data_IF_620459836674
#
_entry.id   IF_620459836674
#
_cell.length_a   1.000
_cell.length_b   1.000
_cell.length_c   1.000
_cell.angle_alpha   90.00
_cell.angle_beta   90.00
_cell.angle_gamma   90.00
#
_symmetry.space_group_name_H-M   'P 1'
#
loop_
_entity.id
_entity.type
_entity.pdbx_description
1 polymer ?
#
# COMPACT_ATOMS: atom_id res chain seq x y z
N UNK A 1 10.06 -12.02 -21.89
CA UNK A 1 10.49 -12.20 -20.04
C UNK A 1 10.18 -10.75 -19.27
N UNK A 2 8.72 -10.89 -18.68
CA UNK A 2 8.83 -9.39 -17.85
C UNK A 2 9.66 -9.19 -16.52
N UNK A 3 10.92 -8.38 -17.37
CA UNK A 3 11.63 -8.29 -15.93
C UNK A 3 11.67 -7.43 -15.24
N UNK A 4 11.21 -7.71 -13.76
CA UNK A 4 10.71 -6.95 -12.55
C UNK A 4 12.12 -6.21 -11.83
N UNK A 5 12.44 -5.31 -10.92
CA UNK A 5 13.39 -5.12 -10.17
C UNK A 5 12.90 -4.72 -8.66
N UNK A 6 14.12 -5.14 -7.79
CA UNK A 6 13.27 -4.85 -6.41
C UNK A 6 13.73 -3.09 -5.95
N UNK A 7 13.38 -1.88 -5.61
CA UNK A 7 13.45 -1.01 -5.82
C UNK A 7 13.46 -1.04 -4.26
N UNK A 8 14.28 0.01 -3.43
CA UNK A 8 14.40 0.19 -1.65
C UNK A 8 13.66 1.38 -1.55
N UNK A 9 12.77 1.24 -1.02
CA UNK A 9 11.67 2.74 -0.86
C UNK A 9 12.15 3.87 0.30
N UNK A 10 13.09 3.40 0.91
CA UNK A 10 13.96 4.09 2.00
C UNK A 10 15.30 3.74 1.87
N UNK A 11 15.62 5.32 1.46
CA UNK A 11 17.41 4.87 0.97
C UNK A 11 18.07 4.80 2.44
N UNK A 12 18.51 3.77 2.99
CA UNK A 12 18.98 3.47 4.27
C UNK A 12 19.96 2.28 4.28
N UNK A 13 20.46 2.24 5.23
CA UNK A 13 22.12 1.31 4.87
C UNK A 13 21.38 -0.14 4.65
N UNK A 14 20.45 -0.36 5.37
CA UNK A 14 19.94 -2.00 5.60
C UNK A 14 18.50 -1.68 4.83
N UNK A 15 17.82 -1.31 3.94
CA UNK A 15 16.52 -1.39 3.40
C UNK A 15 15.56 -2.60 4.16
N UNK A 16 14.41 -2.27 4.34
CA UNK A 16 13.14 -3.91 5.15
C UNK A 16 12.28 -3.30 3.85
N UNK A 17 11.89 -2.28 3.42
CA UNK A 17 10.81 -2.06 3.13
C UNK A 17 11.43 -1.69 1.20
N UNK A 18 10.98 -3.01 0.51
CA UNK A 18 10.76 -2.36 -1.01
C UNK A 18 9.53 -2.47 -1.97
N UNK A 19 9.54 -1.59 -2.94
CA UNK A 19 8.28 -1.66 -4.04
C UNK A 19 9.01 -2.16 -5.31
N UNK A 20 7.97 -3.23 -6.11
CA UNK A 20 8.38 -3.15 -7.51
C UNK A 20 8.46 -2.72 -8.59
N UNK A 21 9.51 -2.56 -9.29
CA UNK A 21 9.50 -1.72 -10.81
C UNK A 21 9.48 -2.91 -11.58
N UNK A 22 8.46 -2.68 -12.46
CA UNK A 22 8.31 -3.38 -13.94
C UNK A 22 9.43 -2.58 -15.06
N UNK A 23 9.50 -3.31 -15.55
CA UNK A 23 10.65 -2.96 -17.31
C UNK A 23 9.95 -2.23 -18.08
N UNK A 24 10.51 -0.59 -18.04
CA UNK A 24 9.61 -0.37 -19.15
C UNK A 24 9.21 1.11 -18.39
N UNK A 25 8.67 1.01 -17.10
CA UNK A 25 8.08 1.89 -16.28
C UNK A 25 8.95 3.22 -15.91
N UNK A 26 8.79 4.00 -15.38
CA UNK A 26 9.63 5.41 -15.07
C UNK A 26 9.73 5.21 -13.49
N UNK A 27 8.79 4.79 -13.07
CA UNK A 27 8.64 4.60 -11.50
C UNK A 27 8.55 3.11 -11.12
N UNK A 28 8.62 3.15 -9.87
CA UNK A 28 8.64 2.13 -8.68
C UNK A 28 7.16 2.16 -8.07
N UNK A 29 6.09 0.75 -8.15
CA UNK A 29 4.63 0.99 -7.88
C UNK A 29 4.46 1.57 -6.37
N UNK A 30 5.57 2.04 -5.64
CA UNK A 30 5.42 3.05 -4.71
C UNK A 30 5.13 4.16 -4.69
N UNK A 31 6.09 4.69 -5.67
CA UNK A 31 5.93 6.03 -5.66
C UNK A 31 5.25 6.11 -6.77
N UNK A 32 4.97 5.61 -7.91
CA UNK A 32 3.33 5.32 -8.87
C UNK A 32 2.09 5.85 -8.03
N UNK A 33 2.17 5.02 -6.76
CA UNK A 33 0.30 4.37 -5.98
C UNK A 33 0.19 6.16 -5.28
N UNK A 34 1.86 6.70 -5.11
CA UNK A 34 0.75 7.86 -3.90
C UNK A 34 1.25 8.91 -4.80
N UNK A 35 1.46 9.07 -6.31
CA UNK A 35 1.63 9.89 -7.26
C UNK A 35 0.01 9.81 -7.68
N UNK A 36 -0.64 8.55 -7.85
CA UNK A 36 -1.82 8.94 -8.40
C UNK A 36 -2.58 9.22 -6.95
N UNK A 37 -2.42 8.61 -6.09
CA UNK A 37 -3.46 8.82 -4.93
C UNK A 37 -3.19 10.41 -4.59
N UNK A 38 -2.66 11.13 -4.85
CA UNK A 38 -2.34 12.67 -5.08
C UNK A 38 -2.84 13.53 -5.73
N UNK A 39 -2.99 13.11 -7.18
CA UNK A 39 -3.60 13.75 -8.36
C UNK A 39 -5.08 13.45 -8.51
N UNK A 40 -5.34 14.81 -8.48
CA UNK A 40 -6.67 15.34 -8.29
C UNK A 40 -7.62 14.65 -10.03
N UNK A 41 -6.98 15.29 -11.24
CA UNK A 41 -7.46 14.91 -12.17
C UNK A 41 -7.87 13.22 -12.25
N UNK A 42 -6.74 12.49 -12.00
CA UNK A 42 -6.74 10.76 -11.98
C UNK A 42 -7.78 10.30 -11.34
N UNK A 43 -7.83 11.18 -10.01
CA UNK A 43 -8.84 10.63 -8.66
C UNK A 43 -10.54 10.88 -9.06
N UNK A 44 -10.52 12.44 -10.01
CA UNK A 44 -11.68 12.57 -10.30
C UNK A 44 -12.21 11.59 -11.59
N UNK A 45 -11.29 11.38 -12.60
CA UNK A 45 -11.77 10.57 -13.84
C UNK A 45 -12.34 9.14 -12.98
N UNK A 46 -11.15 8.71 -12.36
CA UNK A 46 -11.44 7.80 -11.62
C UNK A 46 -12.44 7.25 -10.64
N UNK A 47 -13.58 7.87 -10.05
CA UNK A 47 -14.33 8.14 -9.07
C UNK A 47 -15.78 8.49 -10.21
N UNK A 48 -15.47 9.23 -11.33
CA UNK A 48 -16.27 9.53 -12.41
C UNK A 48 -16.62 7.85 -12.77
N UNK A 49 -15.66 7.52 -13.09
CA UNK A 49 -16.09 5.85 -13.87
C UNK A 49 -16.54 5.07 -13.32
N UNK A 50 -16.12 5.20 -11.70
CA UNK A 50 -17.09 4.05 -10.83
C UNK A 50 -18.28 4.81 -10.11
N UNK A 51 -18.48 5.65 -10.95
CA UNK A 51 -19.82 5.99 -9.55
C UNK A 51 -20.63 5.12 -8.90
N UNK A 52 -21.25 4.27 -9.42
CA UNK A 52 -22.08 3.43 -8.94
C UNK A 52 -21.72 2.37 -8.06
N UNK A 53 -20.31 2.39 -7.57
CA UNK A 53 -19.63 1.65 -6.67
C UNK A 53 -19.43 2.46 -5.54
N UNK A 54 -19.24 3.93 -5.64
CA UNK A 54 -18.95 5.01 -4.36
C UNK A 54 -20.21 5.23 -4.07
N UNK A 55 -21.32 5.04 -4.92
CA UNK A 55 -23.02 5.72 -4.05
C UNK A 55 -23.49 4.13 -3.19
N UNK A 56 -22.78 3.22 -3.52
CA UNK A 56 -23.68 1.60 -3.42
C UNK A 56 -22.79 1.26 -2.44
N UNK A 57 -23.57 0.01 -1.55
CA UNK A 57 -23.05 -0.66 -0.70
C UNK A 57 -22.08 -0.64 0.42
N UNK A 58 -20.82 -0.25 0.40
CA UNK A 58 -20.16 -0.34 1.66
C UNK A 58 -19.47 1.16 2.02
N UNK A 59 -19.29 1.93 0.92
CA UNK A 59 -18.78 2.79 0.94
C UNK A 59 -19.87 4.50 0.62
N UNK A 60 -21.14 4.47 0.30
CA UNK A 60 -21.67 5.41 0.23
C UNK A 60 -21.02 6.60 0.46
N UNK A 61 -20.14 7.00 0.08
CA UNK A 61 -19.88 8.32 -0.37
C UNK A 61 -21.01 9.33 -1.28
N UNK A 62 -21.43 10.90 -0.73
CA UNK A 62 -22.13 11.64 -1.03
C UNK A 62 -21.69 12.25 -2.29
N UNK A 63 -20.36 12.53 -2.54
CA UNK A 63 -20.08 12.98 -3.73
C UNK A 63 -18.82 12.41 -3.97
N UNK A 64 -18.00 12.78 -5.22
CA UNK A 64 -17.02 12.65 -5.93
C UNK A 64 -15.49 13.18 -5.44
N UNK A 65 -15.64 14.47 -4.91
CA UNK A 65 -15.44 15.33 -3.99
C UNK A 65 -14.78 14.98 -2.68
N UNK A 66 -16.16 14.69 -2.38
CA UNK A 66 -15.74 14.30 -0.80
C UNK A 66 -14.93 12.90 -0.81
N UNK A 67 -14.90 11.81 -2.04
CA UNK A 67 -13.93 10.26 -1.96
C UNK A 67 -12.62 10.85 -3.02
N UNK A 68 -12.38 12.12 -3.22
CA UNK A 68 -11.42 12.67 -4.00
C UNK A 68 -10.73 13.06 -2.20
N UNK A 69 -11.56 13.79 -1.57
CA UNK A 69 -10.76 14.63 -0.36
C UNK A 69 -10.26 13.25 0.63
N UNK A 70 -11.45 12.25 0.75
CA UNK A 70 -10.45 10.96 1.49
C UNK A 70 -9.71 10.37 1.01
N UNK A 71 -9.42 10.28 0.23
CA UNK A 71 -8.31 9.48 -0.63
C UNK A 71 -6.68 10.53 -0.24
N UNK A 72 -7.01 11.48 -0.21
CA UNK A 72 -5.66 11.95 -0.57
C UNK A 72 -5.21 12.37 0.71
N UNK A 73 -6.06 12.66 1.65
CA UNK A 73 -6.06 12.97 3.26
C UNK A 73 -5.14 11.13 3.81
N UNK A 74 -6.08 10.32 3.62
CA UNK A 74 -5.65 9.14 3.35
C UNK A 74 -4.63 8.73 3.08
N UNK A 75 -4.23 8.86 2.15
CA UNK A 75 -2.79 8.47 1.46
C UNK A 75 -1.67 9.63 2.01
N UNK A 76 -1.89 10.64 2.16
CA UNK A 76 -0.48 11.60 2.99
C UNK A 76 -0.42 10.79 4.84
N UNK A 77 -1.37 10.85 5.10
CA UNK A 77 -2.22 9.63 6.58
C UNK A 77 -1.30 8.37 6.58
N UNK A 78 -1.41 8.07 5.60
CA UNK A 78 -0.50 6.30 5.63
C UNK A 78 1.26 6.65 5.19
N UNK A 79 1.67 7.46 4.45
CA UNK A 79 2.66 7.72 3.99
C UNK A 79 3.40 8.55 5.28
N UNK A 80 2.77 9.35 6.01
CA UNK A 80 3.66 10.19 6.95
C UNK A 80 3.76 8.91 7.70
N UNK A 81 2.84 7.66 8.36
CA UNK A 81 3.07 6.58 9.08
C UNK A 81 3.89 5.67 8.17
N UNK A 82 4.13 5.32 7.49
CA UNK A 82 5.09 4.65 6.84
C UNK A 82 6.84 5.04 6.81
N UNK A 83 6.89 6.97 6.66
CA UNK A 83 8.16 7.38 6.91
C UNK A 83 8.24 7.46 8.29
N UNK A 84 7.39 7.65 9.46
CA UNK A 84 7.92 7.05 10.84
C UNK A 84 8.50 6.30 11.45
N UNK A 85 7.73 5.09 10.68
CA UNK A 85 8.40 3.86 11.06
C UNK A 85 9.71 3.67 10.04
N UNK A 86 9.84 3.87 8.92
CA UNK A 86 11.04 3.99 8.36
C UNK A 86 12.24 4.35 9.47
N UNK A 87 12.04 5.82 9.72
CA UNK A 87 12.61 6.45 10.49
C UNK A 87 12.92 5.71 12.27
N UNK A 88 11.72 4.99 12.51
CA UNK A 88 11.86 4.50 13.88
C UNK A 88 12.70 3.07 13.53
N UNK A 89 12.09 2.70 12.35
CA UNK A 89 13.12 1.42 12.29
C UNK A 89 14.42 1.25 12.32
N UNK A 90 15.37 2.53 12.23
CA UNK A 90 16.87 2.69 12.37
C UNK A 90 17.13 1.98 13.84
N UNK A 91 15.90 2.64 15.02
CA UNK A 91 16.34 2.17 16.18
C UNK A 91 15.74 0.87 16.77
N UNK A 92 14.56 0.38 16.29
CA UNK A 92 13.55 -0.60 16.45
C UNK A 92 12.87 -1.11 15.23
N UNK A 93 14.10 -2.29 14.74
CA UNK A 93 13.35 -3.25 13.36
C UNK A 93 12.19 -3.70 13.46
N UNK A 94 11.23 -3.47 14.62
CA UNK A 94 10.35 -4.49 14.50
C UNK A 94 9.04 -3.47 14.27
N UNK A 95 9.16 -2.15 14.39
CA UNK A 95 8.10 -1.19 14.11
C UNK A 95 7.47 -1.33 12.22
N UNK A 96 8.44 -1.97 11.66
CA UNK A 96 7.90 -1.79 10.36
C UNK A 96 6.77 -3.61 10.52
N UNK A 97 6.94 -4.51 11.45
CA UNK A 97 6.00 -5.40 11.46
C UNK A 97 4.98 -5.41 11.80
N UNK A 98 4.38 -4.21 13.00
CA UNK A 98 3.36 -4.07 13.47
C UNK A 98 2.55 -3.59 12.28
N UNK A 99 2.84 -2.42 11.53
CA UNK A 99 1.92 -2.25 10.32
C UNK A 99 1.51 -3.30 9.80
N UNK A 100 2.73 -4.04 8.84
CA UNK A 100 2.04 -5.22 7.77
C UNK A 100 1.72 -6.80 8.69
N UNK A 101 0.22 -6.80 8.62
CA UNK A 101 0.14 -8.07 9.72
C UNK A 101 -0.21 -9.25 8.61
N UNK A 102 -0.44 -10.34 8.96
CA UNK A 102 -0.76 -11.33 7.87
C UNK A 102 -2.32 -11.04 7.56
N UNK A 103 -2.21 -11.54 6.43
CA UNK A 103 -3.98 -11.64 5.75
C UNK A 103 -4.64 -12.58 6.03
N UNK A 104 -3.88 -13.90 6.75
CA UNK A 104 -4.93 -14.75 7.35
C UNK A 104 -4.29 -14.85 8.78
N UNK A 105 -5.69 -14.43 9.44
CA UNK A 105 -5.80 -14.45 10.81
C UNK A 105 -5.39 -16.01 11.66
N UNK A 106 -4.90 -16.95 10.80
CA UNK A 106 -4.35 -18.47 11.27
C UNK A 106 -3.41 -18.73 11.20
N UNK A 107 -2.20 -17.37 10.63
CA UNK A 107 -0.71 -17.58 10.63
C UNK A 107 -0.45 -17.08 11.40
N UNK A 108 -0.19 -18.14 12.80
CA UNK A 108 0.75 -17.45 13.97
C UNK A 108 2.06 -17.18 14.06
N UNK A 109 2.74 -17.18 12.82
CA UNK A 109 3.82 -17.57 12.47
C UNK A 109 4.42 -16.63 11.27
N UNK A 110 5.55 -16.21 11.15
CA UNK A 110 6.04 -15.55 10.74
C UNK A 110 6.72 -16.71 9.62
N UNK A 111 6.52 -16.15 8.44
CA UNK A 111 6.55 -17.39 7.25
C UNK A 111 7.42 -16.55 5.95
N UNK A 112 8.49 -17.27 5.28
CA UNK A 112 8.53 -16.41 3.65
C UNK A 112 7.13 -16.54 3.04
N UNK A 113 7.24 -16.04 1.94
CA UNK A 113 6.05 -15.17 1.29
C UNK A 113 4.98 -14.87 1.83
N UNK A 114 4.83 -15.06 2.87
CA UNK A 114 3.44 -14.73 4.02
C UNK A 114 2.94 -13.20 3.23
N UNK A 115 1.35 -13.12 2.73
CA UNK A 115 0.90 -12.17 2.49
C UNK A 115 0.28 -11.36 3.54
N UNK A 116 1.08 -9.96 3.54
CA UNK A 116 0.66 -9.00 4.49
C UNK A 116 -0.09 -8.05 3.98
N UNK A 117 -1.32 -7.19 5.10
CA UNK A 117 -1.86 -6.29 4.64
C UNK A 117 -1.59 -5.16 5.73
N UNK A 118 -1.25 -3.56 5.43
CA UNK A 118 -1.29 -2.65 5.93
C UNK A 118 -2.39 -2.48 7.05
N UNK A 119 -1.92 -2.29 8.17
CA UNK A 119 -3.11 -2.03 8.98
C UNK A 119 -2.89 -1.08 10.05
N UNK A 120 -2.66 0.36 9.33
CA UNK A 120 -1.69 1.45 10.76
C UNK A 120 -3.50 2.42 10.87
N UNK A 121 -4.68 1.96 10.83
CA UNK A 121 -5.77 2.68 11.11
C UNK A 121 -6.87 1.34 11.54
N UNK A 122 -7.97 1.38 11.89
CA UNK A 122 -9.03 1.04 12.71
C UNK A 122 -9.81 0.30 10.99
N UNK A 123 -9.94 1.53 10.71
CA UNK A 123 -10.80 1.24 9.43
C UNK A 123 -9.91 1.98 7.95
N UNK A 124 -8.64 1.80 7.29
CA UNK A 124 -8.01 2.24 6.30
C UNK A 124 -9.13 2.19 5.28
N UNK A 125 -9.03 3.68 4.26
CA UNK A 125 -9.85 3.43 3.25
C UNK A 125 -9.21 2.89 2.09
N UNK A 126 -7.95 3.36 1.88
CA UNK A 126 -6.59 2.68 1.00
C UNK A 126 -6.10 1.36 2.11
N UNK A 127 -5.23 0.52 1.39
CA UNK A 127 -5.19 -0.54 1.49
C UNK A 127 -3.59 -0.93 0.84
N UNK A 128 -2.73 -1.27 1.48
CA UNK A 128 -1.26 -1.50 0.79
C UNK A 128 -1.24 -2.84 1.36
N UNK A 129 -0.83 -3.81 0.33
CA UNK A 129 -0.89 -5.25 0.74
C UNK A 129 1.16 -5.56 0.58
N UNK A 130 1.68 -6.28 1.27
CA UNK A 130 2.91 -6.71 0.86
C UNK A 130 3.15 -8.70 1.06
N UNK A 131 3.92 -8.95 0.29
CA UNK A 131 4.85 -9.71 0.56
C UNK A 131 6.25 -10.33 1.46
N UNK A 132 6.18 -11.01 2.02
CA UNK A 132 7.25 -11.25 2.94
C UNK A 132 8.30 -12.07 2.32
N UNK A 133 9.97 -11.73 2.31
CA UNK A 133 10.46 -12.58 1.68
C UNK A 133 11.38 -13.51 2.57
N UNK A 134 10.96 -13.27 3.50
CA UNK A 134 12.31 -13.62 4.42
C UNK A 134 11.79 -13.83 5.62
N UNK A 135 12.07 -15.29 6.79
CA UNK A 135 11.50 -15.37 7.59
C UNK A 135 12.35 -14.40 8.74
N UNK A 136 13.16 -13.84 8.47
CA UNK A 136 13.89 -13.34 9.45
C UNK A 136 13.09 -11.82 10.10
N UNK A 137 13.68 -10.93 11.61
CA UNK A 137 12.98 -10.03 12.04
C UNK A 137 13.19 -9.02 11.30
N UNK A 138 14.21 -8.75 10.25
CA UNK A 138 14.35 -7.51 9.22
C UNK A 138 13.30 -8.11 7.97
N UNK A 139 13.00 -8.78 8.07
CA UNK A 139 12.26 -9.06 6.53
C UNK A 139 11.82 -7.95 4.87
N UNK A 140 12.27 -8.07 4.28
CA UNK A 140 12.07 -7.65 2.99
C UNK A 140 10.86 -7.98 2.55
N UNK A 141 9.79 -6.75 2.60
CA UNK A 141 8.44 -6.50 2.73
C UNK A 141 8.66 -6.21 1.08
N UNK A 142 8.16 -6.48 0.04
CA UNK A 142 7.55 -6.19 -1.59
C UNK A 142 6.07 -5.70 -1.20
N UNK A 143 6.28 -4.04 -1.41
CA UNK A 143 4.47 -3.79 -1.95
C UNK A 143 4.23 -4.31 -3.10
N UNK A 144 2.85 -4.74 -2.96
CA UNK A 144 2.36 -5.35 -4.29
C UNK A 144 0.81 -4.27 -4.17
N UNK A 145 0.50 -3.50 -5.22
CA UNK A 145 -0.88 -3.20 -5.71
C UNK A 145 -1.71 -4.36 -5.74
N UNK A 146 -2.95 -4.67 -5.11
CA UNK A 146 -3.97 -5.12 -5.55
C UNK A 146 -4.83 -4.40 -5.82
N UNK A 147 -5.02 -3.20 -7.08
CA UNK A 147 -6.39 -2.66 -7.18
C UNK A 147 -7.38 -3.15 -6.66
N UNK A 148 -7.87 -2.41 -5.80
CA UNK A 148 -9.36 -3.09 -5.00
C UNK A 148 -10.35 -2.34 -6.08
N UNK A 149 -10.44 -3.54 -6.97
CA UNK A 149 -11.60 -3.77 -8.14
C UNK A 149 -12.93 -3.04 -7.29
N UNK A 150 -13.55 -1.50 -7.64
CA UNK A 150 -14.40 -1.57 -8.15
C UNK A 150 -14.88 -2.19 -8.97
N UNK A 151 -14.10 -2.36 -10.25
CA UNK A 151 -14.27 -3.84 -11.24
C UNK A 151 -14.19 -5.49 -10.77
N UNK A 152 -15.14 -5.30 -10.24
CA UNK A 152 -15.77 -7.03 -10.10
C UNK A 152 -14.72 -8.09 -9.46
N UNK A 153 -14.85 -9.08 -8.92
CA UNK A 153 -15.07 -10.87 -8.46
C UNK A 153 -14.46 -11.28 -9.87
N UNK A 154 -12.91 -11.99 -9.93
CA UNK A 154 -12.86 -13.41 -10.24
C UNK A 154 -11.55 -14.06 -9.87
#
# INVERSE_FOLDING_TARGET
>A
MTKMELIPIFRQENPTLYAVKYNGESEDEYHRLFDLWSDIEYLETFFQDNWEDLLKGFYRYPSVEDAIEKTINDAESLEDYLQSLAKCSLIDRFSLQTLFQPLNARETHLSSMQKSKARYKKSPWLRLYAIRIASDLGSLQIIVEKCGSMGNLA
#
